data_IF_712080581544
#
_entry.id   IF_712080581544
#
_cell.length_a   1.000
_cell.length_b   1.000
_cell.length_c   1.000
_cell.angle_alpha   90.00
_cell.angle_beta   90.00
_cell.angle_gamma   90.00
#
_symmetry.space_group_name_H-M   'P 1'
#
loop_
_entity.id
_entity.type
_entity.pdbx_description
1 polymer ?
#
# COMPACT_ATOMS: atom_id res chain seq x y z
N UNK A 1 10.44 6.05 -9.74
CA UNK A 1 9.26 6.36 -10.02
C UNK A 1 8.14 5.21 -8.70
N UNK A 2 7.51 5.76 -8.33
CA UNK A 2 6.39 4.82 -8.11
C UNK A 2 5.06 4.77 -8.21
N UNK A 3 4.28 3.79 -8.57
CA UNK A 3 2.90 3.62 -8.16
C UNK A 3 1.89 3.05 -7.37
N UNK A 4 0.66 3.38 -7.09
CA UNK A 4 -0.15 3.50 -6.66
C UNK A 4 -1.67 2.73 -7.08
N UNK A 5 -2.41 1.99 -6.85
CA UNK A 5 -3.73 1.63 -7.17
C UNK A 5 -4.60 2.32 -5.91
N UNK A 6 -5.77 2.92 -6.87
CA UNK A 6 -7.12 3.53 -5.91
C UNK A 6 -8.12 2.40 -5.83
N UNK A 7 -8.34 2.05 -5.02
CA UNK A 7 -8.86 0.81 -4.09
C UNK A 7 -10.29 1.18 -3.03
N UNK A 8 -11.09 1.24 -3.61
CA UNK A 8 -12.41 1.32 -2.42
C UNK A 8 -13.40 0.57 -2.06
N UNK A 9 -12.35 -0.79 -2.27
CA UNK A 9 -13.01 -2.17 -1.78
C UNK A 9 -12.26 -2.25 -0.50
N UNK A 10 -11.13 -1.64 -0.27
CA UNK A 10 -9.85 -1.90 0.72
C UNK A 10 -10.27 -1.48 1.79
N UNK A 11 -10.22 -1.75 3.12
CA UNK A 11 -10.24 -0.80 3.81
C UNK A 11 -9.25 -0.56 4.81
N UNK A 12 -8.20 -0.66 4.21
CA UNK A 12 -7.14 -0.12 4.79
C UNK A 12 -6.09 0.55 3.02
N UNK A 13 -5.07 1.19 3.58
CA UNK A 13 -3.72 1.47 2.58
C UNK A 13 -2.78 0.30 3.29
N UNK A 14 -2.12 -0.05 2.20
CA UNK A 14 -0.91 -0.73 1.89
C UNK A 14 0.62 -0.01 1.46
N UNK A 15 1.56 -0.25 2.00
CA UNK A 15 2.77 0.00 0.75
C UNK A 15 4.04 -1.08 1.10
N UNK A 16 4.80 -1.56 0.51
CA UNK A 16 5.61 -2.21 0.23
C UNK A 16 6.82 -1.61 0.78
N UNK A 17 8.04 -2.42 1.97
CA UNK A 17 8.85 -2.11 2.55
C UNK A 17 10.03 -1.46 1.49
N UNK A 18 9.92 -2.40 -0.03
CA UNK A 18 11.02 -1.68 -0.91
C UNK A 18 10.54 0.28 -1.55
N UNK A 19 9.43 0.24 -1.09
CA UNK A 19 8.47 1.62 -1.42
C UNK A 19 9.05 2.65 -0.32
N UNK A 20 8.72 1.76 0.95
CA UNK A 20 9.38 2.87 2.02
C UNK A 20 10.86 3.24 2.13
N UNK A 21 11.40 2.06 1.85
CA UNK A 21 13.05 2.29 1.42
C UNK A 21 13.31 3.52 0.43
N UNK A 22 13.02 3.29 -0.42
CA UNK A 22 13.10 4.21 -1.79
C UNK A 22 13.17 5.41 -1.62
N UNK A 23 11.83 5.68 -0.80
CA UNK A 23 11.30 6.91 -0.39
C UNK A 23 12.13 7.36 1.12
N UNK A 24 12.52 6.38 1.55
CA UNK A 24 13.49 7.06 3.46
C UNK A 24 12.21 7.62 4.00
N UNK A 25 10.81 6.46 4.06
CA UNK A 25 9.92 6.81 4.66
C UNK A 25 10.00 6.52 6.56
N UNK A 26 9.65 7.77 7.43
CA UNK A 26 9.69 7.00 8.66
C UNK A 26 8.98 6.22 8.75
N UNK A 27 9.07 4.94 9.48
CA UNK A 27 8.49 3.53 10.18
C UNK A 27 7.95 4.08 11.32
N UNK A 28 6.39 3.81 11.69
CA UNK A 28 5.78 4.07 12.99
C UNK A 28 5.69 2.30 13.10
N UNK A 29 6.34 1.87 14.47
CA UNK A 29 5.44 0.64 15.32
C UNK A 29 4.48 0.28 15.53
N UNK A 30 3.66 -1.07 15.04
CA UNK A 30 2.26 -0.79 15.12
C UNK A 30 2.19 -2.64 15.36
N UNK A 31 1.40 -3.34 16.21
CA UNK A 31 1.46 -4.52 16.22
C UNK A 31 -0.49 -4.57 15.76
N UNK A 32 -0.58 -5.13 13.96
CA UNK A 32 -1.62 -5.22 13.26
C UNK A 32 -1.55 -6.83 12.89
N UNK A 33 -3.13 -7.30 12.78
CA UNK A 33 -3.53 -8.59 11.76
C UNK A 33 -4.31 -8.08 10.36
N UNK A 34 -3.90 -8.32 9.25
CA UNK A 34 -4.50 -8.56 8.34
C UNK A 34 -4.77 -9.36 7.62
N UNK A 35 -6.16 -9.41 7.33
CA UNK A 35 -6.90 -10.73 6.75
C UNK A 35 -7.20 -10.43 5.46
N UNK A 36 -7.63 -11.45 4.24
CA UNK A 36 -8.21 -11.09 2.97
C UNK A 36 -7.11 -10.34 1.95
N UNK A 37 -6.06 -10.82 2.40
CA UNK A 37 -4.68 -10.34 1.34
C UNK A 37 -4.51 -12.02 0.70
N UNK A 38 -4.36 -12.05 -0.38
CA UNK A 38 -4.29 -13.00 -1.44
C UNK A 38 -3.39 -14.62 -0.97
N UNK A 39 -3.72 -15.42 -0.65
CA UNK A 39 -3.67 -16.92 0.13
C UNK A 39 -4.16 -17.36 1.53
N UNK A 40 -3.78 -18.12 2.16
CA UNK A 40 -4.79 -18.97 3.10
C UNK A 40 -3.75 -18.07 4.65
N UNK A 41 -3.34 -16.61 4.78
CA UNK A 41 -2.64 -16.92 5.91
C UNK A 41 -3.48 -15.16 6.08
N UNK A 42 -3.32 -15.15 7.57
CA UNK A 42 -3.62 -13.75 8.32
C UNK A 42 -2.00 -13.01 7.81
N UNK A 43 -1.86 -11.80 7.76
CA UNK A 43 -0.57 -11.11 7.38
C UNK A 43 -0.23 -10.29 8.71
N UNK A 44 0.54 -10.13 9.15
CA UNK A 44 1.38 -9.68 10.21
C UNK A 44 1.61 -8.16 9.76
N UNK A 45 1.46 -7.09 10.26
CA UNK A 45 1.75 -5.83 9.66
C UNK A 45 2.19 -5.48 10.98
N UNK A 46 3.83 -5.18 11.48
CA UNK A 46 4.74 -4.37 12.60
C UNK A 46 5.17 -3.15 12.43
N UNK A 47 4.93 -2.47 11.35
CA UNK A 47 4.49 -1.08 10.80
C UNK A 47 4.11 -0.32 10.13
N UNK A 48 3.83 0.95 10.34
CA UNK A 48 2.87 1.35 9.28
C UNK A 48 3.63 2.98 8.75
N UNK A 49 3.28 3.65 7.62
CA UNK A 49 3.96 4.84 7.81
C UNK A 49 2.40 6.11 7.47
N UNK A 50 2.96 7.34 7.54
CA UNK A 50 1.84 8.59 7.66
C UNK A 50 2.15 9.03 6.06
N UNK A 51 1.28 9.28 4.99
CA UNK A 51 1.78 9.61 3.90
C UNK A 51 0.96 10.93 3.76
N UNK A 52 1.42 12.06 3.16
CA UNK A 52 0.83 13.21 3.03
C UNK A 52 0.43 13.11 1.06
N UNK A 53 -0.45 12.79 0.68
CA UNK A 53 -0.25 12.75 -1.22
C UNK A 53 -1.14 14.43 -1.19
N UNK A 54 -0.12 14.92 -2.14
CA UNK A 54 -0.68 16.44 -2.69
C UNK A 54 -0.69 16.10 -4.14
N UNK A 55 -1.95 17.26 -5.07
CA UNK A 55 -2.60 17.08 -6.29
C UNK A 55 -1.56 17.69 -6.89
N UNK A 56 -1.37 17.47 -7.96
CA UNK A 56 0.14 18.59 -8.76
C UNK A 56 -1.26 19.32 -9.87
N UNK A 57 -2.24 19.41 -9.46
CA UNK A 57 -3.03 20.39 -10.37
C UNK A 57 -3.61 20.82 -9.53
N UNK A 58 -4.30 20.89 -8.69
CA UNK A 58 -5.05 21.32 -7.39
C UNK A 58 -3.94 21.12 -6.18
N UNK A 59 -3.72 22.97 -5.90
CA UNK A 59 -2.76 23.16 -4.85
C UNK A 59 -3.21 23.18 -3.85
N UNK A 60 -4.84 23.22 -3.45
CA UNK A 60 -5.41 22.66 -2.04
C UNK A 60 -5.74 21.47 -1.87
N UNK A 61 -5.92 20.67 -2.97
CA UNK A 61 -5.70 19.25 -2.65
C UNK A 61 -4.82 18.48 -1.77
N UNK A 62 -5.31 17.98 -0.38
CA UNK A 62 -4.13 16.78 -0.09
C UNK A 62 -5.41 16.18 0.85
N UNK A 63 -4.48 14.92 1.02
CA UNK A 63 -5.02 13.75 1.49
C UNK A 63 -3.89 12.85 2.46
N UNK A 64 -3.82 12.88 4.11
CA UNK A 64 -3.59 11.79 4.61
C UNK A 64 -3.46 10.68 4.61
N UNK A 65 -2.43 9.83 4.62
CA UNK A 65 -3.36 8.17 4.79
C UNK A 65 -2.20 7.37 5.26
N UNK A 66 -3.12 6.26 6.57
CA UNK A 66 -1.90 5.57 7.10
C UNK A 66 -1.14 4.21 6.54
N UNK A 67 -0.75 3.83 5.87
CA UNK A 67 -0.39 2.87 5.12
C UNK A 67 0.17 1.20 5.79
N UNK A 68 -0.06 0.36 5.70
CA UNK A 68 0.96 -0.72 6.40
C UNK A 68 1.36 -1.34 5.75
N UNK A 69 2.97 -1.54 5.76
CA UNK A 69 4.36 -1.82 5.71
C UNK A 69 4.23 -3.15 5.62
N UNK A 70 4.33 -3.75 4.31
CA UNK A 70 4.38 -5.29 3.85
C UNK A 70 5.22 -5.36 2.99
N UNK A 71 5.78 -7.24 3.26
CA UNK A 71 6.97 -6.65 1.88
C UNK A 71 6.42 -7.87 0.54
N UNK A 72 5.09 -8.32 0.66
CA UNK A 72 4.57 -8.51 -0.59
C UNK A 72 2.97 -7.86 -0.70
N UNK A 73 2.30 -6.94 -1.43
CA UNK A 73 0.77 -6.90 -1.06
C UNK A 73 -0.18 -7.99 -1.73
N UNK A 74 0.01 -8.55 -2.88
CA UNK A 74 -0.54 -10.07 -3.44
C UNK A 74 0.06 -11.12 -4.09
N UNK A 75 -0.08 -12.10 -3.52
CA UNK A 75 0.84 -13.48 -4.14
C UNK A 75 -0.06 -13.96 -5.18
N UNK A 76 -0.85 -13.09 -5.97
CA UNK A 76 -1.21 -13.87 -7.00
C UNK A 76 -0.74 -12.33 -8.04
N UNK A 77 0.33 -12.54 -9.04
CA UNK A 77 -0.16 -11.83 -10.45
C UNK A 77 -1.32 -13.12 -11.41
N UNK A 78 -2.01 -12.58 -12.13
CA UNK A 78 -2.83 -13.04 -13.27
C UNK A 78 -1.84 -13.96 -14.11
N UNK A 79 -2.02 -14.98 -14.25
CA UNK A 79 -1.22 -16.02 -15.31
C UNK A 79 -0.90 -15.75 -16.57
N UNK A 80 -2.00 -14.96 -17.15
CA UNK A 80 -1.74 -14.28 -18.61
C UNK A 80 -2.00 -12.34 -18.23
N UNK A 81 -1.17 -12.25 -19.52
CA UNK A 81 -1.46 -10.58 -19.23
C UNK A 81 -2.54 -10.53 -19.91
N UNK A 82 -3.72 -9.60 -19.54
CA UNK A 82 -4.87 -8.78 -20.17
C UNK A 82 -4.54 -8.13 -20.98
N UNK A 83 -4.71 -8.14 -22.25
CA UNK A 83 -4.32 -7.17 -23.45
C UNK A 83 -6.08 -6.45 -23.34
N UNK A 84 -5.62 -5.14 -22.46
CA UNK A 84 -6.75 -4.15 -23.30
C UNK A 84 -6.98 -3.91 -24.47
N UNK A 85 -8.03 -4.70 -25.30
CA UNK A 85 -8.81 -4.34 -26.14
C UNK A 85 -8.87 -2.91 -26.23
#
# INVERSE_FOLDING_TARGET
MVRALLDQGSQACFITEAVVQLLNLKKLPIQGTISGLGGNSLTKATYMVRLNIKSRVDPVFSLTVNAYVLTKITSYLPEYKVLLL
#
